data_IF_789757782007
#
_entry.id   IF_789757782007
#
_cell.length_a   1.000
_cell.length_b   1.000
_cell.length_c   1.000
_cell.angle_alpha   90.00
_cell.angle_beta   90.00
_cell.angle_gamma   90.00
#
_symmetry.space_group_name_H-M   'P 1'
#
loop_
_entity.id
_entity.type
_entity.pdbx_description
1 polymer ?
#
# COMPACT_ATOMS: atom_id res chain seq x y z
N UNK A 1 -19.70 20.63 -18.24
CA UNK A 1 -18.08 20.86 -18.97
C UNK A 1 -17.39 22.56 -18.12
N UNK A 2 -16.94 22.05 -17.23
CA UNK A 2 -15.88 23.09 -16.19
C UNK A 2 -14.57 23.86 -17.07
N UNK A 3 -14.07 23.02 -18.28
CA UNK A 3 -12.86 23.99 -18.78
C UNK A 3 -13.11 23.67 -20.47
N UNK A 4 -13.96 24.30 -21.32
CA UNK A 4 -13.94 23.61 -22.71
C UNK A 4 -12.23 23.67 -23.35
N UNK A 5 -11.73 24.72 -22.81
CA UNK A 5 -10.45 25.03 -23.80
C UNK A 5 -9.17 23.22 -23.38
N UNK A 6 -9.51 23.08 -22.12
CA UNK A 6 -8.73 21.92 -22.14
C UNK A 6 -9.66 20.15 -21.67
N UNK A 7 -11.09 20.84 -22.27
CA UNK A 7 -11.83 19.71 -21.76
C UNK A 7 -12.10 19.39 -21.01
N UNK A 8 -12.37 19.19 -19.68
CA UNK A 8 -12.60 19.05 -18.64
C UNK A 8 -13.80 19.38 -18.28
N UNK A 9 -14.42 18.29 -17.39
CA UNK A 9 -15.52 17.72 -17.39
C UNK A 9 -15.79 17.97 -15.63
N UNK A 10 -16.95 18.09 -15.30
CA UNK A 10 -17.23 18.41 -13.81
C UNK A 10 -18.70 17.76 -13.15
N UNK A 11 -18.39 17.08 -12.18
CA UNK A 11 -19.67 16.85 -11.47
C UNK A 11 -19.92 17.12 -10.06
N UNK A 12 -20.72 17.19 -9.24
CA UNK A 12 -20.84 17.18 -7.70
C UNK A 12 -21.05 16.16 -7.36
N UNK A 13 -19.93 15.57 -6.49
CA UNK A 13 -20.53 14.24 -5.56
C UNK A 13 -20.53 14.63 -4.61
N UNK A 14 -20.39 15.75 -3.97
CA UNK A 14 -20.92 16.29 -2.10
C UNK A 14 -19.57 15.60 -1.79
N UNK A 15 -19.69 15.09 -0.16
CA UNK A 15 -18.84 14.76 0.70
C UNK A 15 -18.11 13.30 0.29
N UNK A 16 -17.66 13.07 -0.53
CA UNK A 16 -17.40 12.12 -1.12
C UNK A 16 -15.66 12.21 -1.06
N UNK A 17 -14.56 11.30 -0.76
CA UNK A 17 -13.20 11.31 -0.79
C UNK A 17 -12.76 9.96 -0.74
N UNK A 18 -11.71 9.89 -1.80
CA UNK A 18 -11.14 8.65 -2.42
C UNK A 18 -10.27 8.88 -3.17
N UNK A 19 -8.82 7.86 -3.26
CA UNK A 19 -7.82 7.86 -4.08
C UNK A 19 -7.96 7.19 -5.67
N UNK A 20 -9.04 6.43 -5.56
CA UNK A 20 -9.49 6.04 -7.35
C UNK A 20 -10.62 6.46 -7.86
N UNK A 21 -10.52 6.87 -9.27
CA UNK A 21 -11.45 7.00 -9.96
C UNK A 21 -11.03 5.88 -11.38
N UNK A 22 -12.62 4.78 -11.58
CA UNK A 22 -12.56 4.79 -12.73
C UNK A 22 -13.53 4.65 -13.61
N UNK A 23 -13.48 4.70 -15.06
CA UNK A 23 -13.96 5.33 -16.10
C UNK A 23 -14.08 4.22 -17.19
N UNK A 24 -15.40 3.59 -17.41
CA UNK A 24 -15.69 2.34 -17.84
C UNK A 24 -15.26 1.20 -17.42
N UNK A 25 -14.64 1.13 -15.90
CA UNK A 25 -13.57 -0.04 -15.48
C UNK A 25 -12.49 0.12 -15.55
N UNK A 26 -11.64 1.22 -16.04
CA UNK A 26 -10.13 1.55 -16.34
C UNK A 26 -9.99 3.00 -15.42
N UNK A 27 -8.71 2.45 -14.71
CA UNK A 27 -8.30 3.43 -13.63
C UNK A 27 -8.06 4.86 -14.02
N UNK A 28 -7.98 5.70 -13.71
CA UNK A 28 -8.03 6.92 -13.54
C UNK A 28 -6.78 7.62 -12.82
N UNK A 29 -5.63 7.63 -14.21
CA UNK A 29 -4.76 8.71 -12.94
C UNK A 29 -5.13 10.23 -12.32
N UNK A 30 -4.89 10.25 -11.13
CA UNK A 30 -4.81 11.17 -10.10
C UNK A 30 -4.11 12.31 -10.53
N UNK A 31 -4.33 13.97 -10.26
CA UNK A 31 -3.51 14.71 -11.26
C UNK A 31 -2.37 14.90 -10.77
N UNK A 32 -1.31 15.14 -11.06
CA UNK A 32 0.07 15.02 -11.04
C UNK A 32 0.98 14.92 -12.34
N UNK A 33 2.20 16.08 -11.41
CA UNK A 33 3.02 16.57 -12.26
C UNK A 33 3.91 15.54 -12.86
N UNK A 34 5.04 15.84 -13.84
CA UNK A 34 5.81 15.41 -14.52
C UNK A 34 6.95 14.29 -13.31
N UNK A 35 7.24 13.71 -13.79
CA UNK A 35 8.50 12.61 -13.11
C UNK A 35 10.03 13.85 -12.85
N UNK A 36 10.15 14.01 -11.73
CA UNK A 36 11.93 14.39 -10.87
C UNK A 36 11.45 15.90 -11.67
N UNK A 37 10.60 17.20 -10.99
CA UNK A 37 10.63 17.97 -11.51
C UNK A 37 11.87 19.33 -11.10
N UNK A 38 12.29 20.12 -11.60
CA UNK A 38 13.56 20.88 -11.11
C UNK A 38 13.07 21.79 -10.42
N UNK A 39 14.17 22.02 -9.20
CA UNK A 39 13.76 23.64 -8.96
C UNK A 39 13.32 23.12 -7.04
N UNK A 40 13.18 21.88 -6.61
CA UNK A 40 13.53 21.83 -5.25
C UNK A 40 14.82 21.96 -4.67
N UNK A 41 14.87 22.29 -3.46
CA UNK A 41 16.06 22.22 -2.74
C UNK A 41 15.48 21.67 -0.94
N UNK A 42 15.68 20.38 -0.68
CA UNK A 42 15.12 19.78 0.73
C UNK A 42 15.77 20.92 1.91
N UNK A 43 14.62 21.37 2.60
CA UNK A 43 14.95 21.78 3.97
C UNK A 43 14.48 21.09 5.07
N UNK A 44 14.38 21.57 6.07
CA UNK A 44 14.14 20.93 7.73
C UNK A 44 12.39 20.87 7.83
N UNK A 45 11.87 21.69 7.09
CA UNK A 45 10.67 21.50 7.37
C UNK A 45 9.46 21.04 5.85
N UNK A 46 10.38 20.61 4.90
CA UNK A 46 9.81 20.56 3.32
C UNK A 46 10.83 21.04 2.23
N UNK A 47 10.31 22.09 1.63
CA UNK A 47 11.50 22.43 -0.10
C UNK A 47 11.56 23.73 0.12
N UNK A 48 12.72 24.46 -0.38
CA UNK A 48 12.85 25.93 -0.98
C UNK A 48 12.77 25.73 -2.81
N UNK A 49 11.51 25.83 -2.88
CA UNK A 49 11.20 25.82 -4.68
C UNK A 49 11.53 26.90 -5.60
N UNK A 50 11.49 27.07 -6.52
CA UNK A 50 12.01 28.04 -7.81
C UNK A 50 10.43 28.28 -8.11
N UNK A 51 9.31 27.75 -8.32
CA UNK A 51 8.10 27.98 -9.34
C UNK A 51 7.19 28.33 -8.11
N UNK A 52 7.03 30.25 -7.70
CA UNK A 52 6.53 30.59 -7.49
C UNK A 52 4.92 30.82 -7.58
N UNK A 53 4.63 30.04 -8.67
CA UNK A 53 3.20 30.30 -8.97
C UNK A 53 2.08 29.40 -8.27
N UNK A 54 3.47 28.24 -7.81
CA UNK A 54 2.11 27.19 -6.76
C UNK A 54 2.24 28.04 -5.59
N UNK A 55 2.24 29.07 -4.83
CA UNK A 55 1.65 30.01 -3.97
C UNK A 55 0.31 29.95 -4.01
N UNK A 56 -0.14 30.42 -5.42
CA UNK A 56 -1.37 30.61 -5.81
C UNK A 56 -2.03 29.84 -6.03
N UNK A 57 -1.63 28.05 -5.50
CA UNK A 57 -2.61 27.24 -5.82
C UNK A 57 -3.47 26.87 -5.02
N UNK A 58 -4.69 26.27 -5.54
CA UNK A 58 -5.86 25.89 -4.31
C UNK A 58 -5.45 24.68 -3.89
N UNK A 59 -6.33 24.73 -2.46
CA UNK A 59 -6.27 23.31 -1.64
C UNK A 59 -5.11 22.69 -1.65
N UNK A 60 -3.68 24.09 -1.06
CA UNK A 60 -2.61 23.70 -1.14
C UNK A 60 -2.31 22.01 -0.10
N UNK A 61 -3.09 21.95 0.80
CA UNK A 61 -2.91 20.97 1.71
C UNK A 61 -3.40 19.60 1.17
N UNK A 62 -3.82 19.57 -0.11
CA UNK A 62 -4.54 18.26 -0.85
C UNK A 62 -3.06 17.62 -1.18
N UNK A 63 -2.66 18.79 -1.66
CA UNK A 63 -1.15 18.64 -3.02
C UNK A 63 -0.25 17.59 -2.02
N UNK A 64 0.00 16.77 -2.53
CA UNK A 64 0.95 15.74 -2.22
C UNK A 64 2.65 15.21 -2.58
N UNK A 65 3.55 15.41 -1.96
CA UNK A 65 5.21 15.08 -2.76
C UNK A 65 5.11 13.71 -2.54
N UNK A 66 5.41 12.96 -3.73
CA UNK A 66 6.05 11.50 -3.56
C UNK A 66 7.34 11.18 -4.00
N UNK A 67 8.20 10.97 -3.59
CA UNK A 67 9.35 10.52 -3.55
C UNK A 67 9.77 8.86 -3.40
N UNK A 68 10.50 8.40 -3.92
CA UNK A 68 10.63 6.98 -3.65
C UNK A 68 12.46 6.76 -3.84
N UNK A 69 12.66 5.46 -2.46
CA UNK A 69 13.83 5.35 -2.26
C UNK A 69 14.29 3.71 -2.92
N UNK A 70 15.20 3.08 -3.08
CA UNK A 70 15.38 1.64 -3.35
C UNK A 70 13.90 1.00 -2.99
N UNK A 71 13.57 -0.17 -1.78
CA UNK A 71 12.72 -0.84 -2.16
C UNK A 71 11.09 0.38 -1.46
N UNK A 72 11.10 1.44 -0.93
CA UNK A 72 10.42 2.22 -0.52
C UNK A 72 9.61 3.43 -1.60
N UNK A 73 8.40 3.52 -0.86
CA UNK A 73 7.43 4.77 -1.54
C UNK A 73 7.30 5.63 -0.20
N UNK A 74 7.59 7.18 -0.32
CA UNK A 74 7.40 7.81 0.71
C UNK A 74 6.41 9.18 -0.17
N UNK A 75 5.51 9.15 0.33
CA UNK A 75 4.47 10.29 -0.04
C UNK A 75 3.96 11.04 1.70
N UNK A 76 4.23 12.59 0.99
CA UNK A 76 3.79 13.05 2.51
C UNK A 76 2.38 14.32 2.01
N UNK A 77 1.26 14.80 2.73
CA UNK A 77 1.04 15.43 1.79
C UNK A 77 1.46 17.03 2.42
N UNK A 78 1.37 17.90 1.43
CA UNK A 78 1.94 19.37 1.64
C UNK A 78 0.69 20.01 2.72
N UNK A 79 1.68 21.18 3.80
CA UNK A 79 1.19 21.70 4.70
C UNK A 79 0.74 23.48 3.93
N UNK A 80 1.37 23.85 3.35
CA UNK A 80 1.42 24.84 2.81
C UNK A 80 2.30 25.50 1.50
N UNK A 81 2.25 26.50 0.80
CA UNK A 81 3.72 26.96 0.07
C UNK A 81 3.34 28.56 -0.04
N UNK A 82 3.75 29.26 0.19
CA UNK A 82 4.43 30.65 0.49
C UNK A 82 5.52 31.40 -0.10
N UNK A 83 5.32 31.87 -1.21
CA UNK A 83 6.68 32.17 -1.97
C UNK A 83 7.14 31.08 -2.80
N UNK A 84 8.43 31.18 -2.33
CA UNK A 84 9.29 30.09 -2.50
C UNK A 84 9.66 29.11 -1.47
N UNK A 85 8.90 28.74 -0.56
CA UNK A 85 8.44 27.80 0.92
C UNK A 85 7.40 26.90 0.96
N UNK A 86 7.81 25.76 0.49
CA UNK A 86 6.71 24.88 0.79
C UNK A 86 7.44 23.62 2.01
N UNK A 87 6.18 23.77 2.70
CA UNK A 87 6.39 23.49 4.06
C UNK A 87 5.50 22.08 3.73
N UNK A 88 5.72 20.77 4.38
CA UNK A 88 5.40 19.45 3.68
C UNK A 88 4.95 19.12 5.73
N UNK A 89 3.75 18.07 5.37
CA UNK A 89 3.15 17.87 6.62
C UNK A 89 3.59 17.01 7.45
N UNK A 90 3.50 17.17 8.88
CA UNK A 90 3.86 16.36 9.92
C UNK A 90 3.07 15.74 10.50
N UNK A 91 2.71 14.73 11.40
CA UNK A 91 4.28 13.68 11.13
C UNK A 91 4.93 13.15 10.17
N UNK A 92 4.64 13.05 8.71
CA UNK A 92 5.11 12.85 7.75
C UNK A 92 6.17 12.90 7.45
N UNK A 93 6.64 14.11 7.35
CA UNK A 93 8.22 14.77 6.98
C UNK A 93 8.89 14.42 7.76
N UNK A 94 8.72 14.05 9.19
CA UNK A 94 9.87 14.06 10.39
C UNK A 94 9.54 12.52 9.82
N UNK A 95 8.67 11.69 9.69
CA UNK A 95 8.67 10.01 9.66
C UNK A 95 9.76 9.91 8.23
N UNK A 96 9.48 10.64 7.29
CA UNK A 96 9.94 10.29 6.40
C UNK A 96 11.81 10.82 5.98
N UNK A 97 12.40 11.11 7.34
CA UNK A 97 13.92 11.77 7.14
C UNK A 97 14.40 10.57 8.87
N UNK A 98 13.50 10.00 9.08
CA UNK A 98 14.59 8.74 10.53
C UNK A 98 15.19 7.52 9.66
N UNK A 99 15.41 7.26 8.73
CA UNK A 99 16.44 6.34 8.03
C UNK A 99 17.64 7.16 7.06
N UNK A 100 18.45 7.36 8.35
CA UNK A 100 19.51 8.11 6.97
C UNK A 100 20.52 7.29 6.09
N UNK A 101 20.07 7.94 4.97
CA UNK A 101 20.83 7.86 3.83
C UNK A 101 19.81 6.99 2.74
N UNK A 102 18.55 7.05 3.57
CA UNK A 102 17.37 6.39 2.95
C UNK A 102 16.28 7.42 3.01
N UNK A 103 16.78 8.79 3.68
CA UNK A 103 15.44 9.49 3.99
C UNK A 103 14.58 10.00 2.60
N UNK A 104 13.44 10.83 2.77
CA UNK A 104 12.76 11.29 1.45
C UNK A 104 13.62 12.18 0.67
N UNK A 105 13.60 12.11 -0.60
CA UNK A 105 14.66 12.74 -1.66
C UNK A 105 13.75 13.98 -2.45
N UNK A 106 14.22 15.01 -3.01
CA UNK A 106 13.55 15.47 -4.06
C UNK A 106 11.97 15.22 -4.38
N UNK A 107 11.25 15.94 -4.71
CA UNK A 107 10.02 14.80 -5.37
C UNK A 107 10.46 14.17 -6.63
N UNK A 108 9.69 12.71 -6.78
CA UNK A 108 9.62 12.14 -7.87
C UNK A 108 8.71 12.26 -8.83
N UNK A 109 7.57 12.90 -8.26
CA UNK A 109 6.74 13.58 -8.46
C UNK A 109 5.65 14.27 -7.63
N UNK A 110 4.82 15.46 -7.79
CA UNK A 110 3.58 16.43 -7.31
C UNK A 110 2.50 15.61 -7.97
N UNK A 111 1.28 15.39 -6.51
CA UNK A 111 0.34 15.20 -7.49
C UNK A 111 -0.67 15.63 -6.31
N UNK A 112 -2.31 15.50 -6.61
CA UNK A 112 -3.34 15.86 -6.20
C UNK A 112 -3.72 17.53 -5.84
N UNK A 113 -3.71 18.16 -7.19
CA UNK A 113 -3.58 19.19 -7.20
C UNK A 113 -4.67 19.56 -8.59
N UNK A 114 -5.40 20.89 -8.23
CA UNK A 114 -6.60 21.00 -9.62
C UNK A 114 -5.56 21.52 -10.63
N UNK A 115 -4.44 22.21 -10.71
CA UNK A 115 -3.54 23.06 -11.44
C UNK A 115 -2.43 21.96 -11.98
N UNK A 116 -2.50 20.32 -11.54
CA UNK A 116 -1.75 19.69 -12.10
C UNK A 116 -2.67 18.81 -13.51
N UNK A 117 -3.91 19.09 -13.35
CA UNK A 117 -5.12 18.32 -14.24
C UNK A 117 -4.86 18.91 -15.54
N UNK A 118 -3.96 18.39 -16.15
CA UNK A 118 -3.25 18.31 -17.65
C UNK A 118 -3.38 17.34 -19.09
N UNK A 119 -3.36 16.05 -18.55
CA UNK A 119 -3.09 15.33 -19.91
C UNK A 119 -4.66 14.58 -19.46
N UNK A 120 -4.97 13.95 -20.19
CA UNK A 120 -6.29 13.18 -20.78
C UNK A 120 -6.20 11.93 -20.23
N UNK A 121 -7.09 11.40 -19.12
CA UNK A 121 -7.05 10.28 -18.07
C UNK A 121 -6.76 10.84 -16.66
N UNK A 122 -6.57 12.21 -16.21
CA UNK A 122 -6.26 12.71 -14.95
C UNK A 122 -7.69 13.01 -14.54
N UNK A 123 -7.58 13.33 -13.41
CA UNK A 123 -8.92 13.24 -12.15
C UNK A 123 -8.25 14.27 -10.92
N UNK A 124 -9.10 15.13 -10.37
CA UNK A 124 -8.93 15.61 -8.95
C UNK A 124 -10.65 16.05 -8.38
N UNK A 125 -10.36 15.55 -7.19
CA UNK A 125 -11.62 16.06 -6.10
C UNK A 125 -11.08 17.16 -5.42
N UNK A 126 -12.32 18.12 -5.97
CA UNK A 126 -11.71 19.61 -4.88
C UNK A 126 -12.46 19.14 -3.55
N UNK A 127 -11.99 18.72 -2.39
CA UNK A 127 -13.19 18.21 -1.37
C UNK A 127 -13.79 19.42 -1.22
N UNK A 128 -13.07 20.47 -0.92
CA UNK A 128 -13.94 21.70 -0.23
C UNK A 128 -15.30 22.38 -1.22
N UNK A 129 -15.32 22.03 -2.29
CA UNK A 129 -16.29 22.17 -3.24
C UNK A 129 -17.49 20.90 -3.57
N UNK A 130 -16.78 20.00 -3.03
CA UNK A 130 -17.34 18.50 -3.47
C UNK A 130 -17.84 17.90 -4.66
N UNK A 131 -16.95 18.66 -5.62
CA UNK A 131 -16.10 18.88 -6.70
C UNK A 131 -15.17 17.66 -7.57
N UNK A 132 -15.71 16.66 -8.45
CA UNK A 132 -15.32 15.76 -9.27
C UNK A 132 -14.47 16.50 -10.39
N UNK A 133 -13.45 16.88 -11.08
CA UNK A 133 -13.01 17.19 -12.36
C UNK A 133 -12.38 16.18 -13.21
N UNK A 134 -12.39 15.91 -14.44
CA UNK A 134 -11.95 14.92 -15.32
C UNK A 134 -11.73 15.23 -16.28
N UNK A 135 -10.64 15.02 -16.97
CA UNK A 135 -10.21 15.12 -18.30
C UNK A 135 -10.16 13.33 -19.46
N UNK A 136 -11.14 13.50 -19.94
CA UNK A 136 -11.80 12.04 -20.57
C UNK A 136 -10.59 11.52 -21.68
N UNK A 137 -10.35 10.88 -21.58
CA UNK A 137 -9.34 9.82 -22.51
C UNK A 137 -10.24 10.07 -24.10
N UNK A 138 -8.97 10.09 -25.26
CA UNK A 138 -9.67 9.50 -26.59
C UNK A 138 -10.53 8.25 -26.67
N UNK A 139 -11.82 8.55 -27.28
CA UNK A 139 -12.62 7.57 -27.22
C UNK A 139 -13.79 7.28 -25.92
N UNK A 140 -13.84 8.30 -25.07
CA UNK A 140 -14.28 8.08 -23.37
C UNK A 140 -15.39 9.26 -23.63
N UNK A 141 -16.79 8.63 -24.34
CA UNK A 141 -18.04 9.59 -24.00
C UNK A 141 -18.61 9.67 -23.18
N UNK A 142 -18.46 10.72 -21.98
CA UNK A 142 -19.48 10.85 -20.24
C UNK A 142 -20.36 11.08 -20.83
N UNK A 143 -21.08 10.74 -21.59
CA UNK A 143 -23.10 11.17 -21.90
C UNK A 143 -23.03 9.82 -21.42
N UNK A 144 -22.44 8.60 -21.89
CA UNK A 144 -22.65 7.16 -21.85
C UNK A 144 -21.78 6.64 -20.74
N UNK A 145 -20.84 6.97 -20.31
CA UNK A 145 -19.60 6.39 -19.37
C UNK A 145 -20.34 6.23 -18.45
N UNK A 146 -19.55 4.68 -18.01
CA UNK A 146 -19.98 4.47 -16.06
C UNK A 146 -18.43 5.16 -15.45
N UNK A 147 -18.48 5.94 -14.76
CA UNK A 147 -17.99 6.47 -13.67
C UNK A 147 -17.96 6.09 -12.53
N UNK A 148 -17.19 5.45 -11.73
CA UNK A 148 -16.98 5.34 -10.40
C UNK A 148 -16.05 4.97 -9.47
N UNK A 149 -16.46 5.42 -8.08
CA UNK A 149 -15.82 6.23 -7.40
C UNK A 149 -15.57 5.29 -5.74
N UNK A 150 -14.89 4.59 -5.39
CA UNK A 150 -14.90 3.19 -4.23
C UNK A 150 -15.19 4.50 -2.94
N UNK A 151 -16.08 3.72 -1.77
CA UNK A 151 -15.87 4.97 -0.92
C UNK A 151 -15.74 3.86 0.97
N UNK A 152 -15.47 2.68 0.26
CA UNK A 152 -15.22 1.79 1.65
C UNK A 152 -14.14 1.29 1.29
N UNK A 153 -13.34 1.60 2.76
CA UNK A 153 -12.09 0.07 2.60
C UNK A 153 -12.03 -1.02 2.60
N UNK A 154 -12.80 -1.42 3.34
CA UNK A 154 -12.99 -3.30 3.58
C UNK A 154 -14.63 -3.34 2.79
N UNK A 155 -14.50 -4.18 1.48
CA UNK A 155 -15.54 -4.87 1.18
C UNK A 155 -15.72 -6.21 1.97
N UNK A 156 -15.19 -6.86 2.56
CA UNK A 156 -15.13 -8.11 3.51
C UNK A 156 -14.20 -8.21 5.07
N UNK A 157 -15.38 -8.54 6.01
CA UNK A 157 -14.48 -8.29 7.33
C UNK A 157 -14.83 -9.86 7.84
N UNK A 158 -14.13 -10.83 7.70
CA UNK A 158 -14.37 -11.88 8.75
C UNK A 158 -13.44 -11.61 9.98
N UNK A 159 -14.25 -11.42 11.02
CA UNK A 159 -13.51 -10.91 11.95
C UNK A 159 -13.57 -11.71 13.37
N UNK A 160 -12.92 -13.20 12.97
CA UNK A 160 -12.99 -13.42 14.50
C UNK A 160 -12.43 -13.63 15.69
N UNK A 161 -12.17 -14.51 16.77
CA UNK A 161 -11.33 -14.04 17.63
C UNK A 161 -11.11 -15.01 18.30
N UNK A 162 -9.73 -14.72 19.01
CA UNK A 162 -8.69 -16.17 19.90
C UNK A 162 -10.34 -17.29 20.43
N UNK A 163 -10.87 -16.80 21.00
CA UNK A 163 -12.16 -17.43 21.87
C UNK A 163 -13.62 -18.53 20.63
N UNK A 164 -13.71 -17.34 19.70
CA UNK A 164 -15.00 -17.64 18.58
C UNK A 164 -14.13 -17.40 17.35
N UNK A 165 -13.53 -18.10 16.81
CA UNK A 165 -12.92 -17.69 15.56
C UNK A 165 -13.86 -18.19 14.19
N UNK A 166 -14.07 -17.17 13.69
CA UNK A 166 -15.10 -17.37 12.35
C UNK A 166 -14.39 -18.78 11.60
N UNK A 167 -15.47 -19.77 11.42
CA UNK A 167 -15.25 -20.89 10.88
C UNK A 167 -16.23 -21.42 9.61
N UNK A 168 -15.40 -22.24 8.59
CA UNK A 168 -16.06 -22.72 7.34
C UNK A 168 -16.62 -21.64 6.60
N UNK A 169 -16.39 -21.31 6.29
CA UNK A 169 -16.74 -20.26 5.12
C UNK A 169 -15.81 -20.25 3.82
N UNK A 170 -16.79 -20.05 2.65
CA UNK A 170 -16.30 -20.14 1.32
C UNK A 170 -16.74 -19.20 0.35
N UNK A 171 -15.64 -18.68 -0.21
CA UNK A 171 -16.32 -17.62 -1.51
C UNK A 171 -15.22 -18.27 -2.64
N UNK A 172 -16.51 -18.97 -3.62
CA UNK A 172 -16.54 -19.32 -4.96
C UNK A 172 -16.69 -18.43 -6.17
N UNK A 173 -16.04 -18.26 -7.44
CA UNK A 173 -16.77 -17.35 -8.42
C UNK A 173 -16.60 -15.68 -8.19
N UNK A 174 -16.45 -15.50 -7.26
CA UNK A 174 -16.43 -13.89 -6.39
C UNK A 174 -15.49 -12.83 -7.26
N UNK A 175 -16.26 -12.09 -7.76
CA UNK A 175 -15.30 -10.46 -7.94
C UNK A 175 -15.77 -9.80 -6.89
N UNK A 176 -14.32 -9.24 -6.06
CA UNK A 176 -14.12 -8.37 -5.11
C UNK A 176 -13.84 -6.91 -5.93
N UNK A 177 -14.48 -5.63 -6.07
CA UNK A 177 -13.89 -4.44 -6.47
C UNK A 177 -14.43 -3.39 -5.98
N UNK A 178 -13.58 -2.76 -6.38
CA UNK A 178 -13.77 -0.96 -5.79
C UNK A 178 -13.87 -0.49 -4.46
N UNK A 179 -12.59 -0.90 -3.52
CA UNK A 179 -12.55 -0.16 -2.59
C UNK A 179 -11.02 0.96 -2.85
N UNK A 180 -11.24 1.96 -1.43
CA UNK A 180 -10.18 3.15 -1.22
C UNK A 180 -9.54 2.79 -0.21
N UNK A 181 -8.50 3.24 -0.15
CA UNK A 181 -7.79 3.53 1.14
C UNK A 181 -7.77 5.22 1.86
N UNK A 182 -8.12 6.12 2.14
CA UNK A 182 -7.47 6.97 2.64
C UNK A 182 -6.36 7.47 3.29
N UNK A 183 -6.16 6.49 4.40
CA UNK A 183 -4.63 6.62 5.20
C UNK A 183 -3.68 7.49 4.97
N UNK A 184 -2.91 7.19 3.32
CA UNK A 184 -2.18 8.20 2.64
C UNK A 184 -2.25 9.29 2.55
N UNK A 185 -3.53 10.09 2.68
CA UNK A 185 -4.01 11.09 2.64
C UNK A 185 -4.25 12.29 3.91
N UNK A 186 -3.64 11.14 5.21
CA UNK A 186 -3.64 11.33 6.30
C UNK A 186 -2.46 12.57 6.58
N UNK A 187 -2.48 13.44 8.01
CA UNK A 187 -0.83 13.62 8.30
C UNK A 187 -0.04 12.88 8.69
N UNK A 188 -0.08 11.69 8.72
CA UNK A 188 1.14 10.72 8.57
C UNK A 188 1.68 10.20 7.24
N UNK A 189 0.89 10.54 5.90
CA UNK A 189 1.09 10.45 4.82
C UNK A 189 0.93 8.85 4.85
N UNK A 190 1.91 8.36 3.24
CA UNK A 190 2.84 6.88 3.34
C UNK A 190 4.28 6.99 3.34
N UNK A 191 4.43 6.48 4.64
CA UNK A 191 6.01 6.48 4.85
C UNK A 191 6.46 4.98 4.72
N UNK A 192 6.96 4.22 4.22
CA UNK A 192 7.00 2.81 4.04
C UNK A 192 8.25 2.84 4.98
N UNK A 193 7.95 1.65 5.78
CA UNK A 193 9.32 0.97 5.93
C UNK A 193 9.95 -0.39 5.58
N UNK A 194 9.27 -1.35 4.91
CA UNK A 194 9.31 -2.29 3.78
C UNK A 194 8.00 -3.10 3.69
N UNK A 195 8.03 -3.41 2.56
CA UNK A 195 5.93 -3.89 1.84
C UNK A 195 5.40 -3.37 2.20
N UNK A 196 4.67 -2.04 1.71
CA UNK A 196 3.89 -1.04 1.86
C UNK A 196 3.57 -0.46 3.33
N UNK A 197 4.57 -1.36 4.07
CA UNK A 197 3.85 -1.49 6.03
C UNK A 197 4.43 0.34 6.58
N UNK A 198 3.29 1.02 6.89
CA UNK A 198 3.69 2.65 6.91
C UNK A 198 4.28 2.68 8.77
N UNK A 199 5.38 3.33 8.58
CA UNK A 199 5.36 4.15 9.88
C UNK A 199 4.79 5.55 9.84
N UNK A 200 4.21 5.57 11.44
CA UNK A 200 2.80 6.77 11.81
C UNK A 200 3.37 7.03 13.09
N UNK A 201 2.43 8.35 13.61
CA UNK A 201 2.43 8.80 14.95
C UNK A 201 3.77 9.84 14.70
N UNK A 202 3.72 10.23 15.83
CA UNK A 202 4.64 12.05 15.92
C UNK A 202 6.07 11.65 17.05
N UNK A 203 5.91 10.71 17.62
CA UNK A 203 6.66 10.12 18.45
C UNK A 203 7.88 9.26 18.49
N UNK A 204 8.39 8.99 16.98
CA UNK A 204 9.44 8.06 16.50
C UNK A 204 11.03 8.90 16.56
N UNK A 205 11.49 8.86 17.66
CA UNK A 205 13.20 9.64 17.99
C UNK A 205 13.89 8.94 16.39
N UNK A 206 13.88 7.70 16.34
CA UNK A 206 14.61 7.40 15.28
C UNK A 206 13.89 6.20 14.55
N UNK A 207 14.39 6.02 13.07
CA UNK A 207 13.64 4.30 12.28
C UNK A 207 13.58 3.26 13.53
N UNK A 208 14.58 2.72 13.84
CA UNK A 208 14.88 1.66 14.18
C UNK A 208 13.97 1.41 15.10
N UNK A 209 13.70 2.78 16.49
CA UNK A 209 12.85 2.44 17.02
C UNK A 209 10.86 2.41 16.41
N UNK A 210 10.72 2.26 15.20
CA UNK A 210 9.60 2.55 14.55
C UNK A 210 9.58 0.60 14.43
N UNK A 211 10.18 -0.15 14.29
CA UNK A 211 10.59 -1.05 13.42
C UNK A 211 9.33 -2.18 14.04
N UNK A 212 8.77 -2.11 15.38
CA UNK A 212 8.06 -3.08 16.11
C UNK A 212 6.56 -2.23 15.84
N UNK A 213 6.28 -1.08 15.33
CA UNK A 213 5.02 -0.88 15.35
C UNK A 213 5.02 0.03 13.41
N UNK A 214 5.47 -0.45 12.80
CA UNK A 214 5.19 -0.42 11.09
C UNK A 214 3.21 -0.81 11.61
N UNK A 215 2.62 0.13 10.70
CA UNK A 215 0.96 -0.31 10.18
C UNK A 215 0.92 -0.95 9.12
N UNK A 216 0.36 -2.34 8.98
CA UNK A 216 0.26 -3.01 8.29
C UNK A 216 -0.57 -2.45 7.01
N UNK A 217 -0.45 -2.14 5.56
CA UNK A 217 -2.01 -2.10 4.79
C UNK A 217 -3.11 -2.66 4.74
N UNK A 218 -4.49 -2.65 4.98
CA UNK A 218 -5.30 -3.21 4.82
C UNK A 218 -5.57 -3.61 3.88
N UNK A 219 -6.37 -5.04 3.69
CA UNK A 219 -6.87 -5.78 2.73
C UNK A 219 -8.50 -5.55 2.25
N UNK A 220 -8.94 -4.96 1.19
CA UNK A 220 -10.23 -5.16 1.01
C UNK A 220 -11.12 -6.69 1.17
N UNK A 221 -10.68 -7.65 1.30
CA UNK A 221 -10.80 -8.92 2.25
C UNK A 221 -10.22 -9.57 3.40
N UNK A 222 -10.32 -8.76 4.32
CA UNK A 222 -9.82 -9.43 5.66
C UNK A 222 -10.41 -10.27 6.41
N UNK A 223 -9.77 -11.52 7.07
CA UNK A 223 -9.51 -12.64 7.89
C UNK A 223 -8.92 -12.62 9.23
N UNK A 224 -9.70 -12.55 10.04
CA UNK A 224 -8.43 -12.69 11.57
C UNK A 224 -9.38 -13.34 12.44
N UNK A 225 -8.71 -14.63 13.03
CA UNK A 225 -9.12 -16.06 13.46
C UNK A 225 -9.80 -16.66 12.71
N UNK A 226 -9.71 -16.96 11.54
CA UNK A 226 -10.64 -17.76 10.40
C UNK A 226 -9.95 -18.79 10.35
N UNK A 227 -10.93 -20.08 10.80
CA UNK A 227 -10.66 -21.67 10.55
C UNK A 227 -11.55 -22.46 9.40
N UNK A 228 -10.77 -22.91 8.36
CA UNK A 228 -11.57 -23.32 7.12
C UNK A 228 -11.92 -22.55 6.50
N UNK A 229 -11.60 -21.40 6.18
CA UNK A 229 -11.98 -19.91 4.66
C UNK A 229 -11.16 -20.40 3.95
N UNK A 230 -11.86 -20.65 2.72
CA UNK A 230 -11.50 -20.51 1.38
C UNK A 230 -11.99 -19.56 -0.10
N UNK A 231 -11.24 -19.59 -0.57
CA UNK A 231 -11.26 -18.46 -1.44
C UNK A 231 -10.85 -19.22 -2.84
N UNK A 232 -11.71 -19.72 -4.32
CA UNK A 232 -11.94 -20.10 -5.29
C UNK A 232 -12.22 -19.91 -6.26
N UNK A 233 -11.20 -19.71 -7.39
CA UNK A 233 -11.85 -19.01 -9.03
C UNK A 233 -12.46 -17.70 -8.92
N UNK A 234 -11.84 -17.05 -7.55
CA UNK A 234 -12.55 -15.08 -7.36
C UNK A 234 -11.34 -14.90 -8.26
N UNK A 235 -11.98 -13.23 -8.20
CA UNK A 235 -11.04 -11.96 -8.89
C UNK A 235 -11.16 -11.11 -7.92
N UNK A 236 -9.89 -10.65 -7.59
CA UNK A 236 -9.93 -9.43 -6.71
C UNK A 236 -8.97 -8.42 -7.81
N UNK A 237 -9.54 -7.27 -7.88
CA UNK A 237 -9.70 -6.30 -9.37
C UNK A 237 -10.09 -4.70 -8.73
N UNK A 238 -9.34 -3.83 -9.31
CA UNK A 238 -9.97 -2.23 -8.70
C UNK A 238 -9.77 -2.22 -7.02
N UNK A 239 -8.93 -2.28 -6.81
CA UNK A 239 -8.66 -2.08 -5.04
C UNK A 239 -8.27 -1.33 -4.86
N UNK A 240 -8.18 -0.35 -4.12
CA UNK A 240 -7.51 0.96 -3.54
C UNK A 240 -6.69 0.92 -2.44
N UNK A 241 -6.46 -0.66 -2.02
CA UNK A 241 -5.24 -1.32 -1.07
C UNK A 241 -4.83 -2.46 -0.73
N UNK A 242 -4.86 -3.44 -0.34
CA UNK A 242 -4.38 -4.86 -0.17
C UNK A 242 -5.77 -5.50 -0.53
N UNK A 243 -5.28 -6.87 -1.31
CA UNK A 243 -6.20 -7.79 -2.30
C UNK A 243 -7.06 -8.39 -0.82
N UNK A 244 -6.68 -9.65 -1.09
CA UNK A 244 -6.85 -10.44 0.06
C UNK A 244 -5.82 -10.37 1.40
N UNK A 245 -6.26 -10.08 2.68
CA UNK A 245 -5.60 -10.51 3.74
C UNK A 245 -5.93 -11.31 4.89
N UNK A 246 -4.86 -12.01 5.44
CA UNK A 246 -5.17 -13.31 6.48
C UNK A 246 -4.33 -12.46 7.15
N UNK A 247 -5.09 -12.40 8.55
CA UNK A 247 -4.47 -11.27 9.73
C UNK A 247 -4.18 -13.04 10.91
N UNK A 248 -3.62 -12.28 12.25
CA UNK A 248 -3.58 -13.15 13.16
C UNK A 248 -4.42 -14.26 13.76
N UNK A 249 -4.00 -15.19 13.54
CA UNK A 249 -4.66 -16.42 14.41
C UNK A 249 -5.36 -16.94 13.40
N UNK A 250 -5.44 -17.01 11.89
CA UNK A 250 -5.82 -17.29 10.49
C UNK A 250 -5.52 -18.71 10.42
N UNK A 251 -6.39 -19.83 10.50
CA UNK A 251 -5.35 -21.37 10.39
C UNK A 251 -6.22 -21.63 9.29
N UNK A 252 -5.69 -23.04 8.10
CA UNK A 252 -6.30 -23.67 7.40
C UNK A 252 -6.80 -23.15 6.25
N UNK A 253 -6.51 -22.20 5.92
CA UNK A 253 -6.89 -21.16 4.96
C UNK A 253 -6.66 -21.39 3.23
N UNK A 254 -7.53 -21.96 2.67
CA UNK A 254 -6.88 -22.57 1.01
C UNK A 254 -7.27 -21.26 0.21
N UNK A 255 -6.28 -20.52 -0.45
CA UNK A 255 -6.72 -19.34 -1.93
C UNK A 255 -6.31 -19.93 -3.04
N UNK A 256 -6.94 -20.62 -4.03
CA UNK A 256 -6.51 -21.32 -4.96
C UNK A 256 -7.46 -21.35 -5.93
N UNK A 257 -6.74 -20.37 -7.37
CA UNK A 257 -7.10 -20.54 -8.72
C UNK A 257 -7.74 -19.12 -9.17
N UNK A 258 -7.45 -18.29 -7.91
CA UNK A 258 -7.82 -16.71 -7.99
C UNK A 258 -7.12 -15.75 -8.94
N UNK A 259 -7.31 -14.66 -9.48
CA UNK A 259 -6.65 -13.63 -10.08
C UNK A 259 -6.44 -12.36 -8.82
N UNK A 260 -5.46 -12.10 -9.19
CA UNK A 260 -5.49 -10.81 -8.01
C UNK A 260 -4.69 -9.96 -9.35
N UNK A 261 -5.27 -8.66 -9.63
CA UNK A 261 -4.75 -7.40 -10.64
C UNK A 261 -5.47 -5.90 -10.44
N UNK A 262 -4.67 -5.26 -10.56
CA UNK A 262 -5.50 -4.08 -10.79
C UNK A 262 -5.94 -3.36 -9.26
N UNK A 263 -4.71 -3.87 -8.40
CA UNK A 263 -4.87 -3.64 -6.83
C UNK A 263 -3.58 -2.51 -6.57
N UNK A 264 -4.04 -1.43 -5.91
CA UNK A 264 -3.00 -0.53 -5.39
C UNK A 264 -1.91 -0.94 -4.75
N UNK A 265 -1.82 -1.66 -3.45
CA UNK A 265 -1.04 -2.59 -3.09
C UNK A 265 -0.38 -3.74 -3.25
N UNK A 266 -0.25 -4.80 -1.75
CA UNK A 266 0.47 -6.26 -2.10
C UNK A 266 -1.13 -6.88 -2.94
N UNK A 267 -1.15 -8.24 -3.83
CA UNK A 267 -2.21 -9.03 -4.17
C UNK A 267 -2.55 -9.56 -2.60
N UNK A 268 -1.69 -10.63 -2.16
CA UNK A 268 -2.35 -11.32 -1.13
C UNK A 268 -1.07 -11.24 0.09
N UNK A 269 -1.77 -11.21 1.16
CA UNK A 269 -1.23 -11.09 2.47
C UNK A 269 -1.20 -12.03 3.20
N UNK A 270 -0.22 -13.02 4.02
CA UNK A 270 -0.60 -14.22 5.02
C UNK A 270 -0.12 -13.67 6.04
N UNK A 271 -0.30 -13.89 7.37
CA UNK A 271 -0.27 -13.52 8.70
C UNK A 271 0.13 -12.29 8.73
N UNK A 272 0.86 -11.42 10.11
CA UNK A 272 1.28 -10.36 10.01
C UNK A 272 2.64 -10.15 10.76
N UNK A 273 2.73 -9.09 11.33
CA UNK A 273 4.16 -8.59 11.54
C UNK A 273 4.24 -8.15 12.93
N UNK A 274 3.35 -8.30 13.73
CA UNK A 274 3.38 -7.63 15.29
C UNK A 274 4.13 -8.39 16.38
N UNK A 275 3.96 -8.39 17.23
CA UNK A 275 4.71 -9.07 18.42
C UNK A 275 3.77 -10.26 18.70
N UNK A 276 2.60 -10.26 18.58
CA UNK A 276 1.60 -10.98 18.59
C UNK A 276 2.05 -12.30 17.51
N UNK A 277 2.24 -11.56 16.48
CA UNK A 277 2.57 -12.78 15.41
C UNK A 277 3.75 -13.53 15.73
N UNK A 278 4.64 -12.89 15.83
CA UNK A 278 6.35 -13.16 16.18
C UNK A 278 6.01 -14.01 17.15
N UNK A 279 5.84 -13.44 18.75
CA UNK A 279 5.72 -14.45 19.85
C UNK A 279 4.51 -14.23 20.43
N UNK A 280 3.75 -15.02 20.08
CA UNK A 280 1.92 -15.43 20.63
C UNK A 280 2.64 -16.11 22.36
N UNK A 281 1.34 -14.82 22.68
CA UNK A 281 1.60 -16.20 24.12
C UNK A 281 0.32 -17.10 24.45
N UNK A 282 -0.22 -17.59 23.20
CA UNK A 282 -1.39 -18.36 23.07
C UNK A 282 -0.98 -18.97 21.48
N UNK A 283 -0.80 -20.48 21.11
CA UNK A 283 -0.72 -20.96 20.01
C UNK A 283 -1.71 -20.86 19.21
N UNK A 284 -3.01 -20.33 19.89
CA UNK A 284 -4.26 -20.20 19.15
C UNK A 284 -4.02 -18.69 17.97
N UNK A 285 -3.31 -18.14 18.21
CA UNK A 285 -3.00 -16.70 17.87
C UNK A 285 -1.47 -16.79 16.29
N UNK A 286 -1.24 -18.46 16.24
CA UNK A 286 0.03 -18.72 15.36
C UNK A 286 -1.28 -18.34 14.10
N UNK A 287 -0.37 -18.15 13.22
CA UNK A 287 -1.32 -18.00 11.85
C UNK A 287 -0.65 -18.95 10.96
N UNK A 288 -1.19 -20.22 10.64
CA UNK A 288 -0.54 -21.72 9.91
C UNK A 288 -1.43 -21.81 9.09
N UNK A 289 -0.73 -23.52 8.79
CA UNK A 289 -1.29 -24.05 7.71
C UNK A 289 -2.24 -23.44 6.57
N UNK A 290 -1.72 -22.32 5.95
CA UNK A 290 -2.60 -21.59 4.91
C UNK A 290 -1.88 -21.85 3.66
N UNK A 291 -2.47 -22.45 2.51
CA UNK A 291 -2.27 -22.33 1.29
C UNK A 291 -2.82 -21.17 0.16
N UNK A 292 -1.44 -20.74 -0.25
CA UNK A 292 -1.67 -20.22 -1.84
C UNK A 292 -1.26 -21.15 -3.08
N UNK A 293 -2.18 -21.25 -3.53
CA UNK A 293 -2.03 -21.91 -4.55
C UNK A 293 -2.33 -21.44 -5.84
N UNK A 294 -1.78 -21.96 -7.22
CA UNK A 294 -2.70 -21.28 -8.64
C UNK A 294 -3.00 -20.64 -8.80
N UNK A 295 -3.22 -19.29 -7.98
CA UNK A 295 -3.63 -18.09 -8.21
C UNK A 295 -2.55 -17.09 -9.58
N UNK A 296 -3.19 -15.87 -10.14
CA UNK A 296 -2.49 -15.31 -10.78
C UNK A 296 -1.96 -13.91 -10.36
N UNK A 297 -1.51 -13.36 -10.29
CA UNK A 297 -1.06 -12.22 -9.02
C UNK A 297 -0.45 -11.05 -10.19
N UNK A 298 -0.55 -10.14 -10.83
CA UNK A 298 -0.47 -9.01 -11.92
C UNK A 298 -0.92 -7.80 -11.59
N UNK A 299 -0.02 -7.18 -12.11
CA UNK A 299 -0.14 -5.51 -12.13
C UNK A 299 -0.90 -5.41 -10.69
N UNK A 300 -0.42 -5.79 -9.55
CA UNK A 300 -0.63 -5.24 -7.91
C UNK A 300 0.79 -4.33 -7.55
N UNK A 301 0.62 -3.86 -6.74
CA UNK A 301 1.20 -2.50 -6.28
C UNK A 301 1.35 -1.39 -7.00
N UNK A 302 0.16 -1.39 -7.98
CA UNK A 302 0.49 -0.02 -9.08
C UNK A 302 0.28 1.35 -8.74
N UNK A 303 -0.04 1.61 -7.55
CA UNK A 303 0.09 3.01 -6.73
C UNK A 303 0.92 3.07 -5.33
N UNK A 304 1.06 1.93 -4.71
CA UNK A 304 2.15 1.93 -3.48
C UNK A 304 3.02 0.84 -3.85
N UNK A 305 4.03 1.83 -4.57
CA UNK A 305 5.42 0.57 -5.46
C UNK A 305 5.91 -0.26 -4.59
N UNK A 306 6.28 -0.05 -3.08
CA UNK A 306 7.32 -0.80 -2.35
C UNK A 306 6.30 -2.21 -1.88
N UNK A 307 5.03 -2.36 -2.13
CA UNK A 307 4.33 -3.26 -2.17
C UNK A 307 4.49 -4.88 -2.96
N UNK A 308 4.23 -5.70 -2.73
CA UNK A 308 4.46 -6.69 -3.13
C UNK A 308 3.20 -7.46 -3.77
N UNK A 309 3.61 -8.70 -4.60
CA UNK A 309 3.15 -10.13 -4.94
C UNK A 309 2.33 -10.60 -4.46
N UNK A 310 3.18 -11.44 -3.79
CA UNK A 310 2.66 -12.19 -2.30
C UNK A 310 3.72 -12.13 -0.74
N UNK A 311 2.50 -11.69 -0.21
CA UNK A 311 3.31 -11.65 1.29
C UNK A 311 3.07 -12.92 2.32
N UNK A 312 4.06 -13.04 3.07
CA UNK A 312 4.13 -14.32 3.87
C UNK A 312 4.69 -13.22 4.86
N UNK A 313 4.22 -12.70 6.80
CA UNK A 313 4.69 -12.61 7.59
C UNK A 313 5.46 -13.61 8.37
N UNK A 314 5.04 -13.38 9.56
CA UNK A 314 5.22 -14.43 10.33
C UNK A 314 4.05 -15.76 10.49
N UNK A 315 4.69 -16.89 9.88
CA UNK A 315 3.67 -18.03 9.61
C UNK A 315 3.86 -19.56 10.06
N UNK A 316 3.60 -19.96 10.26
CA UNK A 316 4.24 -21.62 10.30
C UNK A 316 3.49 -22.73 9.14
N UNK A 317 4.04 -23.60 8.74
CA UNK A 317 3.33 -24.24 7.68
C UNK A 317 2.66 -23.75 6.38
N UNK A 318 2.52 -22.50 6.00
CA UNK A 318 2.29 -21.95 4.92
C UNK A 318 2.64 -22.09 3.81
N UNK A 319 2.24 -22.73 2.61
CA UNK A 319 2.61 -23.69 1.73
C UNK A 319 2.13 -22.25 0.29
N UNK A 320 3.36 -21.47 0.01
CA UNK A 320 2.82 -20.88 -1.32
C UNK A 320 3.28 -21.23 -2.93
N UNK A 321 2.84 -21.98 -3.71
CA UNK A 321 2.97 -22.67 -4.50
C UNK A 321 2.27 -22.80 -6.09
N UNK A 322 2.83 -22.92 -7.02
CA UNK A 322 2.09 -23.13 -8.46
C UNK A 322 1.44 -21.33 -8.47
N UNK A 323 1.89 -20.35 -8.59
CA UNK A 323 1.29 -19.30 -8.79
C UNK A 323 1.75 -18.75 -9.48
N UNK A 324 1.28 -17.72 -10.93
CA UNK A 324 1.80 -16.79 -11.54
C UNK A 324 1.84 -15.52 -11.19
N UNK A 325 3.18 -14.92 -11.14
CA UNK A 325 3.41 -13.88 -10.65
C UNK A 325 4.26 -12.57 -11.55
N UNK A 326 3.75 -11.81 -11.89
CA UNK A 326 4.31 -11.03 -13.00
C UNK A 326 3.74 -9.75 -13.33
N UNK A 327 4.25 -8.67 -13.45
CA UNK A 327 4.04 -7.92 -13.89
C UNK A 327 4.20 -6.69 -12.71
N UNK A 328 4.92 -6.66 -12.26
CA UNK A 328 5.26 -5.73 -10.69
C UNK A 328 6.48 -4.75 -10.94
N UNK A 329 6.10 -3.58 -9.71
CA UNK A 329 6.80 -2.57 -9.25
C UNK A 329 8.19 -3.34 -8.50
N UNK A 330 7.84 -4.35 -7.91
CA UNK A 330 9.00 -4.38 -6.89
C UNK A 330 9.26 -6.76 -6.68
N UNK A 331 9.12 -6.70 -5.55
CA UNK A 331 10.02 -7.93 -5.46
C UNK A 331 7.76 -9.10 -5.79
N UNK A 332 8.15 -10.30 -6.37
CA UNK A 332 7.18 -11.07 -6.26
C UNK A 332 7.19 -11.64 -5.18
N UNK A 333 7.20 -12.64 -4.15
CA UNK A 333 7.34 -13.05 -3.22
C UNK A 333 8.26 -13.03 -2.40
N UNK A 334 7.94 -12.38 -0.91
CA UNK A 334 8.22 -12.22 0.23
C UNK A 334 7.88 -13.26 1.41
N UNK A 335 8.40 -14.02 2.26
CA UNK A 335 8.33 -14.91 3.21
C UNK A 335 9.41 -13.92 4.51
N UNK A 336 8.73 -14.19 5.60
CA UNK A 336 9.65 -13.90 6.93
C UNK A 336 9.52 -12.52 7.18
N UNK A 337 10.02 -12.00 8.60
CA UNK A 337 10.03 -10.98 9.01
C UNK A 337 10.81 -10.77 10.14
N UNK A 338 11.39 -9.32 10.15
CA UNK A 338 11.91 -9.01 11.70
C UNK A 338 13.22 -9.16 11.52
N UNK A 339 14.15 -9.26 9.76
CA UNK A 339 15.77 -9.13 10.25
C UNK A 339 16.28 -10.20 11.20
N UNK A 340 15.96 -10.81 11.57
CA UNK A 340 16.60 -11.81 12.84
C UNK A 340 16.44 -10.99 14.12
N UNK A 341 16.32 -9.99 14.38
CA UNK A 341 16.03 -9.01 15.42
C UNK A 341 15.30 -9.35 16.60
N UNK A 342 13.95 -10.05 16.53
CA UNK A 342 13.42 -10.17 17.49
C UNK A 342 13.26 -11.57 17.31
N UNK A 343 14.03 -12.41 17.29
CA UNK A 343 14.89 -13.91 17.22
C UNK A 343 15.31 -14.45 18.05
N UNK A 344 15.63 -16.00 18.52
CA UNK A 344 16.30 -16.04 19.89
C UNK A 344 17.55 -15.55 19.60
N UNK A 345 18.13 -14.68 20.42
CA UNK A 345 19.63 -14.05 20.34
C UNK A 345 20.18 -12.99 19.21
N UNK A 346 18.63 -12.35 18.83
CA UNK A 346 18.70 -11.35 17.70
C UNK A 346 19.77 -11.35 16.62
N UNK A 347 20.30 -10.21 15.79
CA UNK A 347 21.20 -10.30 14.86
C UNK A 347 22.32 -9.06 15.19
N UNK A 348 23.33 -10.07 15.58
CA UNK A 348 24.38 -9.04 15.66
C UNK A 348 25.15 -8.46 14.38
N UNK A 349 24.46 -8.73 13.22
CA UNK A 349 24.72 -7.54 11.92
C UNK A 349 24.33 -6.09 12.28
N UNK A 350 23.18 -6.03 13.48
CA UNK A 350 22.40 -4.75 13.70
C UNK A 350 23.16 -4.35 14.72
N UNK A 351 24.42 -2.91 15.14
CA UNK A 351 25.00 -3.16 16.23
C UNK A 351 24.16 -2.31 17.86
N UNK A 352 23.84 -3.82 18.40
CA UNK A 352 23.03 -3.09 19.85
C UNK A 352 21.55 -4.10 19.10
N UNK A 353 21.30 -4.62 18.60
CA UNK A 353 20.51 -5.04 18.04
C UNK A 353 19.30 -4.15 17.78
N UNK A 354 19.71 -3.32 16.77
CA UNK A 354 18.78 -1.56 16.57
C UNK A 354 18.17 -1.31 17.92
N UNK A 355 18.41 -1.46 18.99
CA UNK A 355 17.39 -1.03 20.18
C UNK A 355 16.07 -2.06 20.04
N UNK A 356 15.82 -3.05 19.19
CA UNK A 356 14.78 -3.80 19.50
C UNK A 356 14.93 -5.04 20.77
N UNK A 357 14.42 -5.40 21.48
CA UNK A 357 13.94 -6.42 22.21
C UNK A 357 14.42 -7.96 21.69
N UNK A 358 15.80 -8.48 22.47
CA UNK A 358 15.98 -9.97 22.18
C UNK A 358 15.00 -10.83 22.58
N UNK A 359 14.42 -11.73 22.19
CA UNK A 359 13.78 -13.00 23.01
C UNK A 359 14.57 -14.30 23.07
N UNK A 360 14.13 -15.00 23.96
CA UNK A 360 14.86 -16.00 24.61
C UNK A 360 14.35 -17.02 24.02
N UNK A 361 13.20 -17.04 23.15
CA UNK A 361 12.72 -18.48 22.38
C UNK A 361 12.78 -17.94 20.34
N UNK A 362 12.26 -18.76 19.84
CA UNK A 362 12.45 -18.39 18.15
C UNK A 362 11.05 -17.63 18.08
N UNK A 363 10.90 -17.00 16.74
CA UNK A 363 9.70 -16.50 16.57
C UNK A 363 9.21 -17.79 15.90
N UNK A 364 7.65 -17.65 15.87
CA UNK A 364 6.67 -18.73 15.47
C UNK A 364 6.98 -19.16 13.73
N UNK A 365 7.67 -17.93 12.66
CA UNK A 365 8.86 -18.74 11.55
C UNK A 365 8.82 -19.83 11.52
N UNK A 366 8.49 -21.02 10.80
CA UNK A 366 9.04 -22.30 10.87
C UNK A 366 8.30 -22.84 9.24
N UNK A 367 8.82 -23.97 8.76
CA UNK A 367 8.03 -24.64 8.27
C UNK A 367 7.40 -24.43 7.39
N UNK A 368 7.81 -23.17 6.75
CA UNK A 368 6.92 -22.26 5.22
C UNK A 368 7.68 -22.70 4.20
N UNK A 369 6.97 -22.99 2.87
CA UNK A 369 7.62 -23.67 1.57
C UNK A 369 7.02 -22.89 0.21
N UNK A 370 8.14 -22.42 -0.32
CA UNK A 370 7.76 -21.97 -1.32
C UNK A 370 8.59 -22.60 -2.47
N UNK A 371 7.27 -23.22 -3.65
CA UNK A 371 8.14 -24.26 -4.31
C UNK A 371 6.88 -23.67 -5.76
N UNK A 372 7.28 -23.85 -7.10
CA UNK A 372 6.84 -24.11 -8.04
C UNK A 372 6.35 -22.75 -8.62
N UNK A 373 6.41 -21.88 -8.14
CA UNK A 373 6.09 -20.63 -8.89
C UNK A 373 6.83 -20.33 -10.01
N UNK A 374 5.85 -19.72 -10.97
CA UNK A 374 6.53 -18.83 -11.90
C UNK A 374 6.37 -17.58 -11.37
N UNK A 375 8.01 -16.92 -11.63
CA UNK A 375 7.88 -15.18 -11.37
C UNK A 375 8.71 -14.83 -12.42
N UNK A 376 8.08 -13.64 -12.96
CA UNK A 376 8.70 -12.92 -14.08
C UNK A 376 8.38 -11.37 -14.13
N UNK A 377 9.38 -10.76 -14.58
CA UNK A 377 8.77 -8.80 -15.27
C UNK A 377 8.60 -8.51 -13.64
N UNK A 378 9.30 -8.59 -13.00
CA UNK A 378 9.32 -8.00 -11.69
C UNK A 378 10.64 -6.89 -11.44
N UNK A 379 10.32 -6.13 -10.41
CA UNK A 379 11.55 -4.94 -10.18
C UNK A 379 11.38 -3.78 -10.90
N UNK A 380 10.28 -3.61 -11.66
CA UNK A 380 10.44 -2.68 -12.77
C UNK A 380 10.51 -1.19 -12.43
N UNK A 381 10.13 -0.34 -11.49
CA UNK A 381 10.26 0.45 -10.55
C UNK A 381 11.07 0.46 -9.74
N UNK A 382 10.87 -0.29 -8.54
CA UNK A 382 11.44 -0.32 -7.12
C UNK A 382 13.09 -1.16 -6.87
N UNK A 383 14.12 -1.02 -6.49
CA UNK A 383 15.47 -1.85 -6.18
C UNK A 383 15.19 -2.50 -4.73
N UNK A 384 16.17 -3.23 -4.67
CA UNK A 384 16.60 -4.13 -3.28
C UNK A 384 15.64 -5.35 -3.55
N UNK A 385 15.40 -5.85 -4.09
CA UNK A 385 14.14 -7.26 -3.92
C UNK A 385 14.48 -8.15 -5.06
N UNK A 386 13.81 -9.28 -4.89
CA UNK A 386 13.95 -10.36 -5.31
C UNK A 386 12.59 -11.22 -5.80
N UNK A 387 13.16 -12.35 -6.68
CA UNK A 387 11.48 -13.24 -7.05
C UNK A 387 10.94 -13.81 -5.70
N UNK A 388 12.23 -14.19 -5.41
CA UNK A 388 11.80 -14.70 -3.51
C UNK A 388 12.72 -14.11 -2.94
N UNK A 389 11.93 -13.11 -1.99
CA UNK A 389 12.94 -12.28 -1.05
C UNK A 389 12.44 -13.48 0.83
N UNK A 390 13.76 -13.44 1.32
CA UNK A 390 13.15 -14.01 2.43
C UNK A 390 13.85 -13.07 3.90
N UNK A 391 13.68 -12.82 4.99
CA UNK A 391 13.93 -12.30 5.93
C UNK A 391 13.84 -13.23 7.61
#
# INVERSE_FOLDING_TARGET
MADSAHNVYKAHVGNIDTRQLYVNGELETRARGGNNPSGFTKTSTGYTITDTSMDSWKNQSDLEVVSRWGWMLMRCPVQSIVGTTMTVQQPCFHNANLHAGQEIQNPTWLENARELLDTPGEWYLDKSAGDLYYMPKAGQNLATATVTVPRVQDLVDLNGTISAPVSDVSFQGITFSYSTWLAPSSSDGLIEGQAGFRIVGSNNPDFDSTRLNWVKTPGAVNVSYGHGVSFQGNTFTHLGAVGLNLNTGTQGTTITGNVFKEIAATGIQVGGTDVIDAHPSDARSITKDNTVSNNVVTNVADQYTGSLGIFAGYTDHSVISHNKVYDLPYSGISVGWGWGLTDQGGDTNYPGNSGVPVWTTPTTSQNNVVSDNEISDIMKLQADGGAIYTL
#
